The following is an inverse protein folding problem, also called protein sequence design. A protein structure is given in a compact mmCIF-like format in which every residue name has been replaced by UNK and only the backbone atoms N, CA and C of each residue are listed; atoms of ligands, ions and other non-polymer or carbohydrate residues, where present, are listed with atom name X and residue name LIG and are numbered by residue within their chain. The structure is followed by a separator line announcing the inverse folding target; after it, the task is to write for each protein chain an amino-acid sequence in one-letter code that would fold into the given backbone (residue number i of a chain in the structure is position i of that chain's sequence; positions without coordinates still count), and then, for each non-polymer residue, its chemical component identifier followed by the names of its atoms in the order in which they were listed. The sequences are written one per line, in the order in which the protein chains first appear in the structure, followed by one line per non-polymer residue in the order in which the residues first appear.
data_IF_899822504914
#
_entry.id   IF_899822504914
#
_cell.length_a   1.000
_cell.length_b   1.000
_cell.length_c   1.000
_cell.angle_alpha   90.00
_cell.angle_beta   90.00
_cell.angle_gamma   90.00
#
_symmetry.space_group_name_H-M   'P 1'
#
loop_
_entity.id
_entity.type
_entity.pdbx_description
1 polymer ?
#
# COMPACT_ATOMS: atom_id res chain seq x y z
N UNK A 1 -30.79 6.13 -24.11
CA UNK A 1 -31.49 6.10 -22.61
C UNK A 1 -31.29 7.54 -21.79
N UNK A 2 -32.08 8.19 -21.34
CA UNK A 2 -31.73 9.58 -20.37
C UNK A 2 -32.07 9.06 -19.26
N UNK A 3 -30.56 9.49 -18.39
CA UNK A 3 -30.38 8.80 -17.08
C UNK A 3 -29.94 10.29 -16.52
N UNK A 4 -30.46 10.58 -14.79
CA UNK A 4 -30.39 11.65 -14.29
C UNK A 4 -29.42 11.49 -13.11
N UNK A 5 -28.58 12.21 -13.14
CA UNK A 5 -27.29 12.17 -12.41
C UNK A 5 -27.26 12.29 -10.90
N UNK A 6 -26.91 11.07 -10.02
CA UNK A 6 -27.79 11.33 -8.40
C UNK A 6 -26.98 12.66 -8.16
N UNK A 7 -25.29 12.57 -8.17
CA UNK A 7 -24.82 13.78 -7.66
C UNK A 7 -25.53 15.43 -7.93
N UNK A 8 -25.63 15.79 -9.38
CA UNK A 8 -26.15 16.91 -9.50
C UNK A 8 -27.36 17.62 -10.47
N UNK A 9 -28.19 16.22 -10.57
CA UNK A 9 -29.26 16.42 -11.57
C UNK A 9 -29.76 16.26 -12.49
N UNK A 10 -28.31 16.92 -13.51
CA UNK A 10 -28.26 17.15 -14.53
C UNK A 10 -28.80 15.82 -15.49
N UNK A 11 -29.93 15.85 -16.31
CA UNK A 11 -30.27 14.91 -17.63
C UNK A 11 -28.90 14.41 -18.32
N UNK A 12 -28.49 13.17 -18.46
CA UNK A 12 -27.30 12.83 -19.42
C UNK A 12 -28.17 12.00 -20.51
N UNK A 13 -28.34 12.19 -21.78
CA UNK A 13 -28.74 11.49 -22.82
C UNK A 13 -27.44 10.12 -23.45
N UNK A 14 -27.61 8.88 -22.66
CA UNK A 14 -26.56 7.92 -22.98
C UNK A 14 -26.73 6.97 -24.30
N UNK A 15 -26.27 6.91 -24.94
CA UNK A 15 -26.18 5.85 -26.87
C UNK A 15 -25.78 4.51 -25.69
N UNK A 16 -25.57 3.49 -26.58
CA UNK A 16 -24.32 2.58 -26.47
C UNK A 16 -23.19 2.59 -25.65
N UNK A 17 -22.99 2.08 -24.68
CA UNK A 17 -21.63 1.76 -24.64
C UNK A 17 -20.79 1.03 -24.90
N UNK A 18 -19.70 1.10 -25.20
CA UNK A 18 -18.75 0.37 -25.51
C UNK A 18 -18.44 -0.67 -24.44
N UNK A 19 -18.15 -2.15 -25.06
CA UNK A 19 -17.56 -2.72 -23.35
C UNK A 19 -15.97 -2.19 -23.30
N UNK A 20 -16.49 -2.18 -21.61
CA UNK A 20 -14.98 -1.56 -21.08
C UNK A 20 -14.84 0.22 -20.69
N UNK A 21 -16.45 1.07 -21.13
CA UNK A 21 -16.28 2.09 -21.00
C UNK A 21 -17.41 2.70 -20.33
N UNK A 22 -17.58 3.40 -19.33
CA UNK A 22 -18.35 3.98 -18.05
C UNK A 22 -18.49 5.37 -18.62
N UNK A 23 -20.04 5.82 -18.63
CA UNK A 23 -20.66 6.79 -18.74
C UNK A 23 -20.66 7.60 -17.94
N UNK A 24 -20.04 9.08 -17.70
CA UNK A 24 -20.16 10.14 -16.58
C UNK A 24 -20.77 11.24 -17.55
N UNK A 25 -21.26 12.05 -16.33
CA UNK A 25 -22.14 13.04 -16.27
C UNK A 25 -21.72 14.38 -17.26
N UNK A 26 -21.79 14.72 -17.97
CA UNK A 26 -21.45 15.98 -18.70
C UNK A 26 -21.09 16.89 -17.82
N UNK A 27 -21.47 17.21 -16.59
CA UNK A 27 -21.80 18.36 -15.79
C UNK A 27 -20.75 18.18 -14.76
N UNK A 28 -20.73 17.36 -14.09
CA UNK A 28 -20.00 17.19 -13.14
C UNK A 28 -19.00 15.82 -12.98
N UNK A 29 -18.90 15.31 -13.94
CA UNK A 29 -18.14 14.12 -14.23
C UNK A 29 -18.55 12.62 -13.43
N UNK A 30 -18.88 12.79 -12.43
CA UNK A 30 -19.82 11.58 -11.93
C UNK A 30 -19.96 10.25 -12.82
N UNK A 31 -19.89 9.43 -12.53
CA UNK A 31 -20.19 7.88 -13.15
C UNK A 31 -21.76 7.73 -12.76
N UNK A 32 -22.39 7.48 -13.74
CA UNK A 32 -23.55 7.34 -14.20
C UNK A 32 -24.56 5.89 -13.79
N UNK A 33 -23.35 4.86 -13.23
CA UNK A 33 -23.65 3.79 -13.16
C UNK A 33 -23.34 2.77 -14.24
N UNK A 34 -23.30 1.34 -14.19
CA UNK A 34 -23.09 0.22 -14.90
C UNK A 34 -24.18 -0.16 -15.68
N UNK A 35 -24.47 -0.47 -16.82
CA UNK A 35 -25.74 -1.70 -16.94
C UNK A 35 -25.23 -2.90 -16.63
N UNK A 36 -26.00 -3.65 -15.74
CA UNK A 36 -25.59 -5.01 -14.80
C UNK A 36 -26.62 -5.96 -16.29
N UNK A 37 -25.37 -6.18 -17.09
CA UNK A 37 -25.48 -7.59 -18.12
C UNK A 37 -26.00 -8.40 -17.48
N UNK A 38 -27.02 -8.92 -17.38
CA UNK A 38 -27.88 -10.35 -17.23
C UNK A 38 -27.00 -11.59 -17.64
N UNK A 39 -26.59 -12.42 -16.51
CA UNK A 39 -25.91 -13.75 -17.29
C UNK A 39 -26.43 -14.31 -17.71
N UNK A 40 -25.60 -14.44 -19.30
CA UNK A 40 -26.09 -15.50 -20.49
C UNK A 40 -25.96 -16.70 -20.05
N UNK A 41 -27.13 -17.99 -20.31
CA UNK A 41 -27.09 -19.29 -19.81
C UNK A 41 -26.39 -19.78 -20.71
N UNK A 42 -24.96 -20.35 -19.72
CA UNK A 42 -24.02 -21.55 -20.36
C UNK A 42 -24.38 -22.91 -20.92
N UNK A 43 -24.41 -22.55 -22.08
CA UNK A 43 -24.41 -24.83 -22.29
C UNK A 43 -23.56 -25.28 -22.34
N UNK A 44 -24.03 -25.98 -20.99
CA UNK A 44 -23.12 -27.22 -20.57
C UNK A 44 -23.15 -28.48 -21.87
N UNK A 45 -21.34 -28.21 -22.19
CA UNK A 45 -21.23 -29.40 -22.86
C UNK A 45 -20.64 -30.72 -22.03
N UNK A 46 -21.57 -31.87 -21.25
CA UNK A 46 -21.06 -32.94 -20.39
C UNK A 46 -19.94 -33.54 -21.05
N UNK A 47 -18.82 -33.71 -20.12
CA UNK A 47 -17.85 -34.68 -20.27
C UNK A 47 -17.73 -35.73 -19.53
N UNK A 48 -18.18 -36.49 -19.96
CA UNK A 48 -18.25 -38.09 -19.11
C UNK A 48 -16.85 -38.70 -18.04
N UNK A 49 -17.43 -39.16 -16.83
CA UNK A 49 -16.51 -40.17 -16.28
C UNK A 49 -15.45 -39.86 -15.59
N UNK A 50 -15.28 -40.44 -14.67
CA UNK A 50 -14.49 -41.47 -13.36
C UNK A 50 -13.21 -41.07 -13.43
N UNK A 51 -12.87 -41.19 -12.11
CA UNK A 51 -12.65 -41.59 -10.63
C UNK A 51 -11.73 -41.24 -10.06
N UNK A 52 -12.33 -40.70 -8.33
CA UNK A 52 -11.19 -40.10 -7.72
C UNK A 52 -11.46 -40.90 -6.13
N UNK A 53 -11.03 -42.18 -5.81
CA UNK A 53 -10.99 -42.64 -4.73
C UNK A 53 -9.59 -43.63 -4.67
N UNK A 54 -9.08 -43.95 -3.59
CA UNK A 54 -7.66 -44.28 -3.19
C UNK A 54 -6.34 -43.48 -2.55
N UNK A 55 -6.26 -43.05 -1.65
CA UNK A 55 -5.86 -43.86 -0.82
C UNK A 55 -5.52 -43.14 0.48
N UNK A 56 -6.48 -43.00 1.70
CA UNK A 56 -5.87 -42.63 3.05
C UNK A 56 -5.40 -43.75 3.54
N UNK A 57 -4.41 -44.15 4.39
CA UNK A 57 -4.07 -45.39 5.88
C UNK A 57 -2.74 -45.76 5.15
N UNK A 58 -1.93 -45.36 5.41
CA UNK A 58 -1.08 -46.46 6.61
C UNK A 58 -1.02 -45.75 8.20
N UNK A 59 -1.69 -46.49 8.67
CA UNK A 59 -1.59 -46.33 10.03
C UNK A 59 -0.95 -47.31 10.92
N UNK A 60 -0.18 -46.69 12.01
CA UNK A 60 0.01 -47.18 13.37
C UNK A 60 0.77 -48.49 13.55
N UNK A 61 1.47 -48.42 13.72
CA UNK A 61 2.74 -49.50 14.81
C UNK A 61 4.07 -49.13 15.10
N UNK A 62 4.56 -48.31 16.47
CA UNK A 62 4.29 -49.16 17.45
C UNK A 62 4.18 -48.06 18.64
N UNK A 63 4.42 -48.86 19.97
CA UNK A 63 3.36 -48.02 21.11
C UNK A 63 4.57 -47.31 22.11
N UNK A 64 4.48 -46.44 22.85
CA UNK A 64 4.22 -45.99 23.92
C UNK A 64 5.22 -47.16 25.07
N UNK A 65 6.82 -46.35 25.71
CA UNK A 65 6.98 -46.42 26.98
C UNK A 65 7.09 -45.04 27.30
N UNK A 66 6.67 -44.32 28.50
CA UNK A 66 6.59 -44.54 29.90
C UNK A 66 6.95 -43.48 30.51
N UNK A 67 6.23 -42.99 32.03
CA UNK A 67 6.19 -41.97 33.07
C UNK A 67 6.92 -42.73 33.92
N UNK A 68 7.54 -42.63 34.65
CA UNK A 68 7.97 -42.03 36.09
C UNK A 68 8.53 -42.62 37.17
N UNK A 69 8.48 -41.76 38.19
CA UNK A 69 9.37 -42.10 39.27
C UNK A 69 11.07 -42.70 39.59
N UNK A 70 12.17 -42.07 40.26
CA UNK A 70 12.61 -42.45 41.43
C UNK A 70 13.28 -40.90 41.66
N UNK A 71 12.74 -40.74 43.29
CA UNK A 71 13.16 -39.40 44.02
C UNK A 71 15.13 -39.91 43.87
N UNK A 72 15.54 -38.39 44.29
CA UNK A 72 15.78 -38.16 45.75
C UNK A 72 16.94 -36.85 45.53
N UNK A 73 16.78 -35.88 45.97
CA UNK A 73 16.81 -35.08 47.26
C UNK A 73 18.50 -34.57 47.05
N UNK A 74 18.44 -33.36 46.88
CA UNK A 74 19.44 -32.96 47.82
C UNK A 74 19.10 -31.25 47.93
N UNK A 75 18.62 -30.94 49.70
CA UNK A 75 18.57 -29.44 50.09
C UNK A 75 19.95 -29.36 50.43
N UNK A 76 19.82 -27.77 50.62
CA UNK A 76 20.53 -26.58 51.60
C UNK A 76 21.62 -26.10 50.97
N UNK A 77 20.99 -24.65 51.10
CA UNK A 77 20.99 -23.64 52.35
C UNK A 77 22.14 -22.92 52.49
N UNK A 78 22.13 -21.65 51.53
CA UNK A 78 22.44 -20.42 52.70
C UNK A 78 23.90 -20.09 53.13
N UNK A 79 24.38 -18.93 52.19
CA UNK A 79 24.36 -17.63 53.40
C UNK A 79 25.56 -16.99 52.75
N UNK A 80 25.33 -15.77 52.22
CA UNK A 80 25.96 -14.49 53.04
C UNK A 80 27.52 -14.30 53.07
N UNK A 81 27.82 -12.90 52.38
CA UNK A 81 28.33 -11.86 52.92
C UNK A 81 28.27 -10.60 52.32
N UNK A 82 28.16 -9.71 52.92
CA UNK A 82 28.67 -8.10 52.38
C UNK A 82 29.84 -7.85 51.69
N UNK A 83 29.93 -7.16 50.91
CA UNK A 83 31.05 -5.36 51.60
C UNK A 83 30.73 -4.90 50.42
N UNK A 84 30.19 -3.40 50.53
CA UNK A 84 29.72 -2.04 50.07
C UNK A 84 30.87 -1.66 49.07
N UNK A 85 30.41 -0.94 48.48
CA UNK A 85 31.36 0.13 47.06
C UNK A 85 30.46 1.20 46.52
N UNK A 86 30.43 1.98 47.53
CA UNK A 86 29.47 3.25 47.58
C UNK A 86 30.62 4.02 45.87
N UNK A 87 30.04 4.06 44.70
CA UNK A 87 30.81 4.55 43.62
C UNK A 87 29.51 5.29 43.06
N UNK A 88 29.04 6.26 43.71
CA UNK A 88 28.68 7.26 43.29
C UNK A 88 29.19 7.91 42.16
N UNK A 89 28.46 7.65 40.88
CA UNK A 89 29.16 8.52 39.52
C UNK A 89 28.46 9.70 39.24
N UNK A 90 28.30 10.50 39.93
CA UNK A 90 28.09 12.51 39.75
C UNK A 90 28.28 12.51 38.18
N UNK A 91 27.16 11.94 36.92
CA UNK A 91 27.81 12.61 35.86
C UNK A 91 26.87 13.93 35.83
N UNK A 92 27.76 15.11 36.02
CA UNK A 92 27.29 16.56 35.82
C UNK A 92 27.09 16.65 34.30
N UNK A 93 25.91 17.31 33.59
CA UNK A 93 25.32 17.53 32.56
C UNK A 93 25.78 18.72 32.39
N UNK A 94 27.02 19.02 32.19
CA UNK A 94 27.68 19.77 31.62
C UNK A 94 27.95 19.61 30.09
N UNK A 95 28.20 20.29 29.26
CA UNK A 95 28.29 20.33 27.83
C UNK A 95 29.01 19.40 26.92
N UNK A 96 27.57 18.48 26.74
CA UNK A 96 27.25 17.97 25.06
C UNK A 96 26.75 19.19 24.41
N UNK A 97 27.99 20.25 24.20
CA UNK A 97 27.47 21.01 23.06
C UNK A 97 27.25 20.54 21.80
N UNK A 98 26.20 19.97 21.32
CA UNK A 98 26.29 19.59 19.98
C UNK A 98 27.02 20.18 18.84
N UNK A 99 27.64 19.68 18.14
CA UNK A 99 28.91 20.05 16.76
C UNK A 99 27.83 20.53 16.41
N UNK A 100 27.77 22.09 15.84
CA UNK A 100 26.43 22.95 14.97
C UNK A 100 26.49 21.93 13.55
N UNK A 101 26.10 21.65 13.16
CA UNK A 101 25.96 21.27 11.96
C UNK A 101 26.44 22.02 11.23
N UNK A 102 27.05 21.58 10.28
CA UNK A 102 27.75 22.66 9.09
C UNK A 102 26.31 23.13 8.88
N UNK A 103 26.01 24.47 8.36
CA UNK A 103 24.51 25.07 8.15
C UNK A 103 24.78 25.11 6.49
N UNK A 104 23.88 23.84 6.36
CA UNK A 104 22.98 23.24 4.96
C UNK A 104 22.98 24.89 4.20
N UNK A 105 23.36 25.38 3.06
CA UNK A 105 22.53 26.15 2.95
C UNK A 105 21.19 26.21 2.48
N UNK A 106 20.71 27.80 3.04
CA UNK A 106 19.28 27.51 3.11
C UNK A 106 18.54 27.63 1.58
N UNK A 107 17.50 26.56 2.26
CA UNK A 107 16.49 25.94 0.71
C UNK A 107 15.63 27.77 -0.22
N UNK A 108 15.99 27.57 -1.03
CA UNK A 108 16.01 29.05 -2.20
C UNK A 108 14.65 28.67 -2.90
N UNK A 109 14.21 27.65 -3.18
CA UNK A 109 13.48 27.40 -4.46
C UNK A 109 11.71 27.88 -4.06
N UNK A 110 11.80 28.21 -5.45
CA UNK A 110 10.35 28.92 -5.20
C UNK A 110 9.08 28.24 -5.24
N UNK A 111 7.39 28.18 -4.15
CA UNK A 111 6.58 26.86 -4.61
C UNK A 111 6.21 26.91 -6.01
N UNK A 112 5.78 25.77 -6.54
CA UNK A 112 5.14 25.79 -8.05
C UNK A 112 3.92 25.73 -7.76
N UNK A 113 2.52 25.65 -8.91
CA UNK A 113 1.61 25.32 -8.08
C UNK A 113 1.72 23.43 -8.72
N UNK A 114 0.85 23.24 -7.46
CA UNK A 114 0.42 21.63 -7.43
C UNK A 114 -0.30 21.33 -9.08
N UNK A 115 0.43 20.32 -8.93
CA UNK A 115 -0.17 19.27 -10.32
C UNK A 115 -1.71 18.93 -10.27
N UNK A 116 -2.35 18.63 -10.80
CA UNK A 116 -3.96 18.59 -11.16
C UNK A 116 -3.82 16.79 -10.44
N UNK A 117 -5.02 17.08 -9.51
CA UNK A 117 -4.95 15.72 -9.07
C UNK A 117 -5.50 14.55 -9.63
N UNK A 118 -4.65 13.78 -9.70
CA UNK A 118 -4.67 12.52 -10.83
C UNK A 118 -3.78 12.47 -12.20
N UNK A 119 -3.01 13.23 -11.98
CA UNK A 119 -1.66 13.79 -12.63
C UNK A 119 -1.11 12.17 -12.54
N UNK A 120 -1.30 11.49 -13.74
CA UNK A 120 -0.57 10.43 -13.98
C UNK A 120 0.82 10.82 -15.21
N UNK A 121 2.09 10.50 -14.37
CA UNK A 121 3.27 10.25 -15.38
C UNK A 121 3.89 9.00 -15.54
N UNK A 122 3.74 8.50 -16.95
CA UNK A 122 4.61 7.02 -17.22
C UNK A 122 5.67 7.28 -17.81
N UNK A 123 6.30 5.46 -17.38
CA UNK A 123 7.63 5.62 -17.03
C UNK A 123 8.02 4.17 -18.32
N UNK A 124 7.90 3.53 -18.28
CA UNK A 124 7.22 2.27 -18.68
C UNK A 124 5.67 1.97 -19.61
N UNK A 125 6.01 0.99 -20.85
CA UNK A 125 5.32 0.84 -21.73
C UNK A 125 4.03 -0.50 -21.01
N UNK A 126 3.14 -0.88 -20.94
CA UNK A 126 1.91 -1.89 -20.67
C UNK A 126 0.81 -1.38 -20.66
N UNK A 127 -0.32 -2.50 -20.72
CA UNK A 127 -1.64 -1.55 -21.26
C UNK A 127 -2.42 -1.73 -19.65
N UNK A 128 -3.06 -0.62 -19.08
CA UNK A 128 -3.52 -0.15 -17.86
C UNK A 128 -4.70 -1.23 -17.96
N UNK A 129 -5.09 -2.24 -17.34
CA UNK A 129 -6.32 -2.86 -17.51
C UNK A 129 -6.81 -2.89 -15.53
N UNK A 130 -5.81 -2.64 -15.13
CA UNK A 130 -5.66 -3.50 -13.29
C UNK A 130 -6.31 -2.34 -12.55
N UNK A 131 -7.28 -2.14 -11.90
CA UNK A 131 -7.60 -1.17 -11.20
C UNK A 131 -6.97 -1.02 -10.12
N UNK A 132 -6.41 0.36 -9.90
CA UNK A 132 -5.75 1.14 -8.54
C UNK A 132 -6.59 2.25 -7.86
N UNK A 133 -7.37 2.34 -6.59
CA UNK A 133 -7.83 3.44 -5.75
C UNK A 133 -6.69 3.62 -4.73
N UNK A 134 -6.33 5.32 -4.70
CA UNK A 134 -5.18 5.87 -3.61
C UNK A 134 -7.03 7.03 -2.82
N UNK A 135 -6.84 6.67 -1.91
CA UNK A 135 -7.84 7.25 -0.77
C UNK A 135 -6.25 8.69 0.03
N UNK A 136 -6.78 9.57 -0.05
CA UNK A 136 -5.41 10.67 0.74
C UNK A 136 -6.47 10.93 2.30
N UNK A 137 -6.10 11.11 3.37
CA UNK A 137 -6.59 11.59 3.85
C UNK A 137 -6.23 13.60 4.24
N UNK A 138 -7.24 14.23 4.92
CA UNK A 138 -6.67 16.21 4.42
C UNK A 138 -5.73 16.27 5.02
N UNK A 139 -4.94 17.37 4.87
CA UNK A 139 -3.10 17.82 4.89
C UNK A 139 -2.65 17.40 3.92
N UNK A 140 -1.66 16.80 3.79
CA UNK A 140 -0.49 16.62 2.47
C UNK A 140 -1.18 16.45 1.58
N UNK A 141 -0.13 16.80 0.51
CA UNK A 141 -0.50 16.14 -1.01
C UNK A 141 0.46 15.08 -1.49
N UNK A 142 0.21 14.09 -1.94
CA UNK A 142 1.13 13.08 -2.60
C UNK A 142 1.43 12.96 -3.75
N UNK A 143 3.06 12.38 -3.92
CA UNK A 143 3.59 11.74 -5.10
C UNK A 143 3.59 10.26 -5.09
N UNK A 144 2.91 9.41 -5.63
CA UNK A 144 3.17 7.91 -5.55
C UNK A 144 3.65 7.56 -6.52
N UNK A 145 4.63 6.42 -6.46
CA UNK A 145 5.60 6.38 -7.46
C UNK A 145 5.26 4.76 -6.96
N UNK A 146 4.85 4.10 -8.30
CA UNK A 146 4.98 2.59 -8.35
C UNK A 146 5.95 1.86 -8.87
N UNK A 147 6.28 1.49 -8.75
CA UNK A 147 7.94 0.98 -8.88
C UNK A 147 7.76 -1.00 -9.83
N UNK A 148 8.07 -1.42 -10.32
CA UNK A 148 8.39 -3.20 -11.10
C UNK A 148 9.16 -3.77 -9.58
N UNK A 149 8.78 -4.59 -9.00
CA UNK A 149 8.62 -5.58 -7.66
C UNK A 149 10.33 -6.44 -8.53
N UNK A 150 10.75 -6.80 -9.38
CA UNK A 150 11.99 -7.63 -9.76
C UNK A 150 13.07 -6.37 -9.54
N UNK A 151 12.67 -5.65 -11.15
CA UNK A 151 14.02 -4.73 -11.29
C UNK A 151 13.91 -3.25 -10.95
N UNK A 152 13.06 -3.17 -10.09
CA UNK A 152 12.98 -1.72 -8.85
C UNK A 152 12.80 -0.47 -10.07
N UNK A 153 12.86 -0.54 -11.14
CA UNK A 153 12.38 0.81 -12.52
C UNK A 153 10.83 1.27 -11.53
N UNK A 154 10.68 2.35 -12.03
CA UNK A 154 9.69 3.22 -11.95
C UNK A 154 8.69 2.80 -13.21
N UNK A 155 7.60 2.81 -12.91
CA UNK A 155 6.19 2.24 -13.68
C UNK A 155 5.85 3.48 -14.11
N UNK A 156 5.48 4.22 -12.93
CA UNK A 156 4.38 5.69 -13.09
C UNK A 156 4.51 5.88 -11.70
N UNK A 157 3.87 7.53 -11.97
CA UNK A 157 3.74 8.05 -10.94
C UNK A 157 2.30 8.96 -11.05
N UNK A 158 1.82 9.31 -9.72
CA UNK A 158 0.64 10.15 -9.45
C UNK A 158 0.77 10.95 -8.54
N UNK A 159 0.15 12.12 -8.64
CA UNK A 159 0.01 13.27 -7.92
C UNK A 159 -1.48 13.11 -7.20
N UNK A 160 -1.34 13.21 -6.26
CA UNK A 160 -2.90 13.06 -5.21
C UNK A 160 -2.88 14.65 -4.15
N UNK A 161 -3.60 14.94 -4.64
CA UNK A 161 -4.14 16.23 -3.55
C UNK A 161 -4.53 15.57 -2.38
N UNK A 162 -4.35 16.18 -0.97
CA UNK A 162 -4.77 15.53 0.18
C UNK A 162 -6.49 15.73 0.33
N UNK A 163 -7.17 14.78 1.08
CA UNK A 163 -8.43 14.62 0.95
C UNK A 163 -9.50 14.19 0.27
N UNK A 164 -8.12 13.70 -0.86
CA UNK A 164 -9.05 13.12 -2.32
C UNK A 164 -8.99 11.41 -2.67
N UNK A 165 -9.80 11.38 -3.72
CA UNK A 165 -9.76 10.18 -4.18
C UNK A 165 -9.37 9.74 -5.64
N UNK A 166 -8.28 9.24 -5.90
CA UNK A 166 -7.60 9.35 -7.48
C UNK A 166 -7.86 7.58 -7.90
N UNK A 167 -8.61 7.61 -8.60
CA UNK A 167 -8.72 6.14 -9.11
C UNK A 167 -8.50 5.84 -10.79
N UNK A 168 -7.49 4.80 -11.66
CA UNK A 168 -7.13 4.71 -12.22
C UNK A 168 -6.44 2.89 -12.65
N UNK A 169 -6.52 2.92 -13.55
CA UNK A 169 -5.82 1.28 -14.28
C UNK A 169 -4.29 1.11 -14.28
N UNK A 170 -3.81 0.28 -13.96
CA UNK A 170 -2.18 -0.02 -13.65
C UNK A 170 -1.84 -1.21 -15.05
N UNK A 171 -0.89 -1.55 -14.91
CA UNK A 171 -0.89 -2.58 -15.88
C UNK A 171 -0.72 -3.84 -15.24
N UNK A 172 -0.68 -4.71 -15.42
CA UNK A 172 -0.16 -6.07 -14.71
C UNK A 172 1.19 -6.28 -14.92
N UNK A 173 1.45 -7.00 -13.43
CA UNK A 173 2.31 -7.03 -12.19
C UNK A 173 2.39 -6.57 -10.89
N UNK A 174 3.44 -7.41 -10.30
CA UNK A 174 3.92 -7.14 -9.09
C UNK A 174 4.86 -5.73 -8.91
N UNK A 175 4.35 -4.91 -7.80
CA UNK A 175 5.05 -3.84 -8.04
C UNK A 175 5.27 -3.21 -6.32
N UNK A 176 6.10 -2.40 -5.98
CA UNK A 176 6.59 -1.86 -4.77
C UNK A 176 5.47 -0.32 -4.87
N UNK A 177 5.23 -0.14 -3.93
CA UNK A 177 4.61 1.57 -3.77
C UNK A 177 5.24 2.31 -2.95
N UNK A 178 6.26 3.29 -3.11
CA UNK A 178 6.13 4.81 -2.42
C UNK A 178 5.64 5.57 -2.41
N UNK A 179 6.45 6.53 -1.80
CA UNK A 179 5.23 8.01 -1.89
C UNK A 179 5.99 9.11 -1.04
N UNK A 180 6.24 10.14 -1.65
CA UNK A 180 6.68 11.52 -1.07
C UNK A 180 5.21 12.08 -0.36
N UNK A 181 5.36 13.29 0.60
CA UNK A 181 4.31 13.28 0.64
C UNK A 181 4.74 15.04 1.42
N UNK A 182 3.86 16.41 1.68
CA UNK A 182 3.66 17.69 2.05
C UNK A 182 2.65 18.60 1.85
N UNK A 183 3.30 19.73 2.05
CA UNK A 183 1.74 20.66 1.88
C UNK A 183 1.84 21.66 0.83
N UNK A 184 3.25 21.70 0.65
CA UNK A 184 3.67 22.48 -0.46
C UNK A 184 4.56 22.20 -1.73
N UNK A 185 4.37 22.77 -3.03
CA UNK A 185 4.77 21.94 -4.11
C UNK A 185 5.98 22.47 -4.61
N UNK A 186 7.16 22.41 -4.53
CA UNK A 186 8.24 22.89 -4.93
C UNK A 186 9.10 22.50 -6.79
N UNK A 187 7.89 21.57 -7.49
CA UNK A 187 8.35 20.65 -8.43
C UNK A 187 8.88 19.31 -8.50
N UNK A 188 8.93 18.83 -9.43
CA UNK A 188 9.38 17.36 -9.39
C UNK A 188 11.34 16.75 -9.22
N UNK A 189 11.39 18.05 -9.19
CA UNK A 189 13.22 17.95 -8.67
C UNK A 189 13.50 18.07 -6.77
N UNK A 190 12.38 18.87 -6.40
CA UNK A 190 11.87 19.01 -5.12
C UNK A 190 11.18 18.73 -4.55
N UNK A 191 10.23 18.32 -5.03
CA UNK A 191 8.93 17.45 -4.70
C UNK A 191 7.97 18.56 -3.51
N UNK A 192 8.30 18.05 -1.74
CA UNK A 192 7.97 18.61 -1.27
C UNK A 192 8.78 19.93 -0.33
N UNK A 193 9.85 19.88 -1.11
CA UNK A 193 10.92 20.97 -0.49
C UNK A 193 11.36 20.18 0.94
N UNK A 194 12.61 20.40 2.15
CA UNK A 194 12.85 20.04 2.59
C UNK A 194 12.25 19.00 3.78
N UNK A 195 11.03 19.57 4.00
CA UNK A 195 9.80 18.74 4.84
C UNK A 195 9.47 17.48 4.22
N UNK A 196 10.07 17.05 2.80
CA UNK A 196 9.44 15.62 2.15
C UNK A 196 9.31 14.65 2.72
N UNK A 197 8.22 14.21 3.56
CA UNK A 197 8.12 12.85 4.10
C UNK A 197 8.26 11.96 3.41
N UNK A 198 8.93 11.04 3.07
CA UNK A 198 8.75 9.56 1.87
C UNK A 198 8.76 8.25 2.78
N UNK A 199 7.83 7.47 2.16
CA UNK A 199 7.50 6.26 2.90
C UNK A 199 7.46 5.32 1.62
N UNK A 200 7.80 4.06 1.87
CA UNK A 200 7.19 2.22 1.33
C UNK A 200 6.40 1.47 1.80
N UNK A 201 5.42 0.91 1.18
CA UNK A 201 4.87 -0.27 1.86
C UNK A 201 5.55 -0.91 1.89
N UNK A 202 5.18 -1.75 3.13
CA UNK A 202 5.92 -2.73 3.46
C UNK A 202 5.51 -4.06 2.53
N UNK A 203 4.44 -4.38 2.19
CA UNK A 203 3.53 -5.31 1.38
C UNK A 203 4.12 -5.05 -0.57
N UNK A 204 4.19 -6.07 -1.02
CA UNK A 204 4.17 -5.76 -2.53
C UNK A 204 2.74 -5.94 -2.98
N UNK A 205 2.32 -5.64 -4.37
CA UNK A 205 1.11 -5.42 -4.83
C UNK A 205 0.90 -6.27 -5.98
N UNK A 206 0.24 -7.46 -6.32
CA UNK A 206 -0.05 -8.36 -7.12
C UNK A 206 -1.32 -7.96 -8.37
N UNK A 207 -1.15 -7.50 -9.18
CA UNK A 207 -2.01 -7.44 -10.23
C UNK A 207 -2.09 -8.01 -11.25
N UNK A 208 -2.90 -9.35 -11.33
CA UNK A 208 -3.00 -10.50 -12.27
C UNK A 208 -4.35 -10.80 -12.05
N UNK A 209 -4.94 -11.50 -13.24
CA UNK A 209 -5.94 -11.83 -13.91
C UNK A 209 -6.01 -12.85 -12.87
N UNK A 210 -6.73 -13.38 -12.12
CA UNK A 210 -7.21 -14.36 -11.06
C UNK A 210 -9.26 -14.95 -11.92
N UNK A 211 -8.80 -16.13 -12.92
CA UNK A 211 -9.84 -16.36 -13.52
C UNK A 211 -10.40 -15.62 -14.43
N UNK A 212 -11.74 -14.98 -14.58
CA UNK A 212 -12.37 -14.00 -15.04
C UNK A 212 -12.29 -12.65 -14.81
N UNK A 213 -11.71 -12.32 -13.52
CA UNK A 213 -11.45 -11.33 -13.02
C UNK A 213 -10.27 -10.49 -13.02
N UNK A 214 -10.19 -9.24 -12.91
CA UNK A 214 -8.50 -8.39 -12.98
C UNK A 214 -8.83 -8.23 -11.59
N UNK A 215 -7.74 -7.89 -10.63
CA UNK A 215 -7.20 -8.22 -9.16
C UNK A 215 -6.45 -6.33 -9.61
N UNK A 216 -7.35 -5.67 -8.40
CA UNK A 216 -7.26 -4.08 -8.18
C UNK A 216 -6.93 -4.14 -6.31
N UNK A 217 -6.47 -2.93 -6.17
CA UNK A 217 -6.27 -2.43 -5.06
C UNK A 217 -6.60 -1.43 -4.92
N UNK A 218 -7.31 -1.01 -3.38
CA UNK A 218 -7.60 0.22 -2.48
C UNK A 218 -6.88 0.76 -1.43
N UNK A 219 -5.90 2.02 -1.85
CA UNK A 219 -4.41 2.21 -1.50
C UNK A 219 -5.21 3.18 -0.13
N UNK A 220 -5.59 3.76 1.18
CA UNK A 220 -4.98 4.57 2.36
C UNK A 220 -3.63 5.12 2.49
N UNK A 221 -3.39 6.30 2.56
CA UNK A 221 -2.55 7.21 2.47
C UNK A 221 -2.26 7.97 3.66
N UNK A 222 -2.82 7.48 4.71
CA UNK A 222 -2.15 8.08 6.39
C UNK A 222 -1.48 7.49 7.06
N UNK A 223 -1.45 7.83 8.26
CA UNK A 223 -0.94 7.00 9.22
C UNK A 223 -2.04 7.06 10.18
N UNK A 224 -2.87 5.96 10.39
CA UNK A 224 -3.42 5.64 11.86
C UNK A 224 -3.18 4.52 11.97
N UNK A 225 -3.37 3.80 13.23
CA UNK A 225 -3.73 2.97 13.68
C UNK A 225 -4.43 2.08 12.86
N UNK A 226 -4.37 0.72 12.20
CA UNK A 226 -5.23 0.32 11.68
C UNK A 226 -5.90 0.78 9.92
N UNK A 227 -4.62 1.24 9.52
CA UNK A 227 -4.26 1.61 7.84
C UNK A 227 -4.37 0.46 7.50
N UNK A 228 -5.21 0.22 5.90
CA UNK A 228 -4.42 -1.04 4.95
C UNK A 228 -3.39 -1.17 4.13
N UNK A 229 -2.84 0.05 4.88
CA UNK A 229 -1.02 0.06 4.15
C UNK A 229 0.29 0.16 5.55
N UNK A 230 0.44 -0.69 5.51
CA UNK A 230 1.62 -0.38 6.32
C UNK A 230 2.76 -0.17 5.57
N UNK A 231 3.38 0.71 6.37
CA UNK A 231 4.54 1.52 5.68
C UNK A 231 6.00 1.73 6.47
N UNK A 232 7.15 1.70 5.82
CA UNK A 232 8.45 2.02 6.38
C UNK A 232 9.17 3.17 6.29
N UNK A 233 9.45 4.19 6.92
CA UNK A 233 9.78 5.30 6.20
C UNK A 233 11.56 5.12 5.63
N UNK A 234 11.37 5.79 4.47
CA UNK A 234 12.94 5.57 3.39
C UNK A 234 13.59 7.11 3.16
N UNK A 235 14.33 7.22 3.18
CA UNK A 235 15.57 7.97 2.56
C UNK A 235 15.03 8.81 1.51
N UNK A 236 15.48 10.23 0.97
CA UNK A 236 15.11 10.86 -0.28
C UNK A 236 15.54 10.07 -1.75
N UNK A 237 16.80 9.29 -1.72
CA UNK A 237 17.76 8.38 -2.39
C UNK A 237 17.18 7.22 -2.49
N UNK A 238 16.33 6.56 -1.74
CA UNK A 238 15.54 5.65 -1.75
C UNK A 238 14.28 5.50 -3.00
N UNK A 239 13.64 7.14 -2.86
CA UNK A 239 12.71 7.27 -3.38
C UNK A 239 12.51 7.56 -4.77
#
# INVERSE_FOLDING_TARGET
MVITCKQCGAQNRIGEIPRGCVAVCGKCRHVLGQVENSPRKEKSSRISGATWAWIAIIGIGLLAWIVDASRSSHSTRSKDSRSSGDGSYSYSSDDYRSPSRPDRPPFTETEQPLPNHGKITWYSAGDPVAPLEIKSSLGSHYLVKLSDYNSGKDVLSVFVHGGSTATFDVPLGTYRIKYASGERWYGPEHLFGPETAYSKADSSFDFQVIGNHVSGYTLTLYKVLNGNLQTSKISPEEF
#
